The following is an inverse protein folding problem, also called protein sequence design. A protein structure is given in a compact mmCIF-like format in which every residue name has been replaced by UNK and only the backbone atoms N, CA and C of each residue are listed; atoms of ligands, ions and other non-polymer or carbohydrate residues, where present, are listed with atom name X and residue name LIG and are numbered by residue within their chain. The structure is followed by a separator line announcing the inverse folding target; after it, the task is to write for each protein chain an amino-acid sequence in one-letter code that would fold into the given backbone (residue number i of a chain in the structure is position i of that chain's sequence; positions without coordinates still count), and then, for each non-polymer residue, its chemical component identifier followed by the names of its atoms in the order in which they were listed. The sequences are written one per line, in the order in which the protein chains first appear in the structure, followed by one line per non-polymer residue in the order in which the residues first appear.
data_IF_847490305649
#
_entry.id   IF_847490305649
#
_cell.length_a   1.000
_cell.length_b   1.000
_cell.length_c   1.000
_cell.angle_alpha   90.00
_cell.angle_beta   90.00
_cell.angle_gamma   90.00
#
_symmetry.space_group_name_H-M   'P 1'
#
loop_
_entity.id
_entity.type
_entity.pdbx_description
1 polymer ?
#
# COMPACT_ATOMS: atom_id res chain seq x y z
N UNK A 1 -26.85 10.79 21.20
CA UNK A 1 -25.20 10.44 20.43
C UNK A 1 -25.75 11.22 19.13
N UNK A 2 -25.05 11.63 18.20
CA UNK A 2 -25.83 12.06 17.20
C UNK A 2 -26.12 10.77 16.51
N UNK A 3 -26.23 9.96 15.54
CA UNK A 3 -26.05 9.21 14.38
C UNK A 3 -26.10 10.52 13.18
N UNK A 4 -24.84 9.93 12.95
CA UNK A 4 -24.09 10.32 12.24
C UNK A 4 -24.52 9.29 10.86
N UNK A 5 -25.51 9.76 10.17
CA UNK A 5 -25.97 8.94 8.66
C UNK A 5 -25.60 9.64 7.64
N UNK A 6 -23.77 9.19 7.31
CA UNK A 6 -23.68 9.40 6.43
C UNK A 6 -24.02 7.86 5.18
N UNK A 7 -24.43 8.33 4.29
CA UNK A 7 -24.40 7.43 2.93
C UNK A 7 -23.56 6.48 2.91
N UNK A 8 -23.24 5.88 1.96
CA UNK A 8 -21.86 5.14 1.57
C UNK A 8 -22.01 5.45 0.31
N UNK A 9 -21.21 6.45 -0.25
CA UNK A 9 -20.76 6.74 -1.67
C UNK A 9 -21.14 4.90 -2.73
N UNK A 10 -20.69 4.17 -2.17
CA UNK A 10 -20.53 2.39 -3.14
C UNK A 10 -21.65 2.10 -2.84
N UNK A 11 -22.33 1.93 -1.47
CA UNK A 11 -23.36 1.18 -1.52
C UNK A 11 -24.74 1.36 -1.52
N UNK A 12 -24.77 3.16 -1.20
CA UNK A 12 -26.23 3.52 -0.76
C UNK A 12 -26.72 3.51 0.73
N UNK A 13 -25.95 2.46 1.17
CA UNK A 13 -26.36 2.25 2.53
C UNK A 13 -25.98 3.03 3.76
N UNK A 14 -26.55 2.94 5.02
CA UNK A 14 -26.06 3.76 6.06
C UNK A 14 -24.86 3.59 6.48
N UNK A 15 -23.77 4.57 6.98
CA UNK A 15 -22.73 3.92 7.73
C UNK A 15 -23.03 4.37 8.99
N UNK A 16 -22.14 3.48 9.37
CA UNK A 16 -21.81 3.33 10.86
C UNK A 16 -20.59 3.78 11.38
N UNK A 17 -21.23 4.62 12.53
CA UNK A 17 -20.04 5.50 13.17
C UNK A 17 -19.66 4.42 14.45
N UNK A 18 -18.41 4.72 14.67
CA UNK A 18 -17.82 4.41 15.92
C UNK A 18 -17.91 5.59 17.11
N UNK A 19 -17.11 5.63 18.51
CA UNK A 19 -17.58 6.56 19.00
C UNK A 19 -16.02 7.57 18.43
N UNK A 20 -15.62 7.01 17.70
CA UNK A 20 -13.78 7.68 17.66
C UNK A 20 -14.01 8.00 15.95
N UNK A 21 -14.83 6.96 14.97
CA UNK A 21 -14.44 6.94 13.71
C UNK A 21 -15.47 6.84 13.28
N UNK A 22 -15.67 7.21 11.39
CA UNK A 22 -17.14 6.94 10.54
C UNK A 22 -16.92 5.43 9.55
N UNK A 23 -16.97 4.64 9.61
CA UNK A 23 -17.16 3.64 9.01
C UNK A 23 -18.46 2.51 8.17
N UNK A 24 -18.52 2.19 7.27
CA UNK A 24 -19.49 1.49 6.16
C UNK A 24 -19.11 -0.30 6.62
N UNK A 25 -20.33 -0.82 7.01
CA UNK A 25 -19.74 -2.73 7.28
C UNK A 25 -21.12 -2.96 5.83
N UNK A 26 -20.68 -3.86 5.33
CA UNK A 26 -21.06 -5.14 4.59
C UNK A 26 -20.63 -6.26 4.90
N UNK A 27 -21.61 -7.39 6.05
CA UNK A 27 -21.28 -8.23 6.32
C UNK A 27 -19.76 -8.17 6.78
N UNK A 28 -18.85 -8.70 6.02
CA UNK A 28 -17.52 -9.53 6.40
C UNK A 28 -16.61 -8.15 5.44
N UNK A 29 -17.57 -6.89 5.21
CA UNK A 29 -16.30 -6.02 4.32
C UNK A 29 -16.72 -4.56 5.51
N UNK A 30 -15.62 -3.67 5.47
CA UNK A 30 -15.76 -2.60 5.94
C UNK A 30 -15.07 -1.47 5.66
N UNK A 31 -15.76 -0.05 4.84
CA UNK A 31 -15.22 0.72 4.27
C UNK A 31 -14.32 1.75 5.06
N UNK A 32 -12.98 1.55 5.11
CA UNK A 32 -12.87 2.72 6.36
C UNK A 32 -11.45 3.38 5.62
N UNK A 33 -10.88 5.05 6.12
CA UNK A 33 -10.26 5.48 5.37
C UNK A 33 -10.40 5.86 3.97
N UNK A 34 -9.16 6.43 3.30
CA UNK A 34 -9.16 6.62 1.92
C UNK A 34 -7.89 6.91 1.32
N UNK A 35 -7.76 6.14 0.04
CA UNK A 35 -6.36 6.13 -0.36
C UNK A 35 -6.36 6.30 -1.93
N UNK A 36 -5.30 7.27 -2.47
CA UNK A 36 -5.39 6.68 -4.25
C UNK A 36 -6.05 5.42 -4.91
N UNK A 37 -6.65 5.22 -5.64
CA UNK A 37 -7.46 3.75 -6.32
C UNK A 37 -7.42 3.75 -7.72
N UNK A 38 -8.04 4.36 -8.30
CA UNK A 38 -8.52 4.19 -9.55
C UNK A 38 -8.38 5.51 -10.53
N UNK A 39 -7.45 5.45 -11.74
CA UNK A 39 -7.01 5.97 -12.35
C UNK A 39 -8.16 7.08 -13.29
N UNK A 40 -8.02 8.57 -13.31
CA UNK A 40 -8.68 9.06 -14.01
C UNK A 40 -8.18 9.03 -15.62
N UNK A 41 -9.23 8.44 -16.15
CA UNK A 41 -9.30 8.07 -17.74
C UNK A 41 -10.07 8.69 -18.73
N UNK A 42 -10.71 9.90 -17.96
CA UNK A 42 -11.75 10.62 -18.81
C UNK A 42 -10.84 12.26 -18.99
N UNK A 43 -10.36 12.25 -20.05
CA UNK A 43 -9.50 13.31 -21.20
C UNK A 43 -9.85 14.33 -20.52
N UNK A 44 -11.29 14.77 -20.65
CA UNK A 44 -11.72 16.22 -19.76
C UNK A 44 -11.14 16.29 -18.56
N UNK A 45 -12.21 15.44 -17.64
CA UNK A 45 -11.52 15.53 -16.52
C UNK A 45 -10.03 15.64 -15.99
N UNK A 46 -8.91 15.02 -16.89
CA UNK A 46 -7.60 14.60 -16.37
C UNK A 46 -6.86 16.18 -16.91
N UNK A 47 -7.37 16.76 -17.73
CA UNK A 47 -6.99 17.98 -18.13
C UNK A 47 -7.40 19.31 -17.45
N UNK A 48 -8.57 19.18 -16.75
CA UNK A 48 -9.46 20.07 -15.78
C UNK A 48 -8.61 19.98 -14.41
N UNK A 49 -7.87 18.88 -13.88
CA UNK A 49 -6.98 18.42 -12.75
C UNK A 49 -5.68 18.80 -13.19
N UNK A 50 -5.22 18.59 -14.15
CA UNK A 50 -3.63 19.30 -14.55
C UNK A 50 -3.52 20.75 -14.32
N UNK A 51 -4.87 21.33 -14.83
CA UNK A 51 -4.87 23.07 -14.86
C UNK A 51 -5.13 23.27 -14.09
N UNK A 52 -5.82 22.61 -12.90
CA UNK A 52 -5.86 22.69 -11.56
C UNK A 52 -4.78 23.33 -10.60
N UNK A 53 -4.22 21.74 -10.81
CA UNK A 53 -2.59 21.20 -9.95
C UNK A 53 -1.70 22.48 -10.42
N UNK A 54 -1.82 23.31 -11.65
CA UNK A 54 -0.78 24.40 -11.80
C UNK A 54 0.41 24.01 -12.64
N UNK A 55 1.46 24.83 -12.84
CA UNK A 55 2.55 24.04 -13.68
C UNK A 55 3.14 22.37 -13.00
N UNK A 56 3.14 21.94 -14.04
CA UNK A 56 4.46 20.65 -13.89
C UNK A 56 5.91 20.59 -13.80
N UNK A 57 5.95 19.49 -12.61
CA UNK A 57 7.45 19.56 -12.35
C UNK A 57 8.07 19.24 -13.18
N UNK A 58 9.57 20.22 -13.48
CA UNK A 58 10.58 19.44 -14.12
C UNK A 58 11.90 18.99 -13.05
N UNK A 59 12.92 18.79 -14.04
CA UNK A 59 14.17 18.57 -12.92
C UNK A 59 14.83 19.33 -12.16
N UNK A 60 15.17 20.63 -12.56
CA UNK A 60 15.22 21.71 -11.57
C UNK A 60 13.87 22.51 -10.23
N UNK A 61 12.59 22.49 -11.10
CA UNK A 61 11.66 22.76 -9.90
C UNK A 61 10.86 22.02 -10.02
N UNK A 62 10.23 21.83 -8.71
CA UNK A 62 9.17 20.62 -8.42
C UNK A 62 7.53 21.15 -8.80
N UNK A 63 7.41 23.06 -8.64
CA UNK A 63 6.38 23.54 -9.29
C UNK A 63 5.38 23.45 -8.06
N UNK A 64 5.92 22.93 -6.49
CA UNK A 64 4.96 22.70 -5.23
C UNK A 64 4.37 21.22 -5.60
N UNK A 65 5.05 20.59 -6.10
CA UNK A 65 5.20 18.56 -5.92
C UNK A 65 5.69 18.12 -4.84
N UNK A 66 5.43 17.32 -4.29
CA UNK A 66 5.91 16.71 -3.26
C UNK A 66 6.80 15.28 -3.96
N UNK A 67 7.86 15.06 -2.98
CA UNK A 67 8.95 13.82 -4.11
C UNK A 67 7.48 12.62 -3.26
N UNK A 68 8.28 11.64 -3.78
CA UNK A 68 8.08 10.08 -3.53
C UNK A 68 9.39 9.85 -2.35
N UNK A 69 10.22 10.40 -2.31
CA UNK A 69 11.55 10.38 -1.61
C UNK A 69 12.26 8.68 -2.62
N UNK A 70 11.94 8.15 -3.84
CA UNK A 70 13.02 7.66 -4.41
C UNK A 70 13.95 8.15 -5.19
N UNK A 71 14.97 7.53 -5.39
CA UNK A 71 16.05 7.79 -5.54
C UNK A 71 16.64 6.54 -5.95
N UNK A 72 17.26 6.76 -7.85
CA UNK A 72 18.17 6.01 -8.55
C UNK A 72 19.62 5.92 -8.23
N UNK A 73 20.23 7.37 -7.97
CA UNK A 73 21.68 7.57 -7.51
C UNK A 73 21.12 9.16 -6.77
N UNK A 74 21.57 9.51 -5.58
CA UNK A 74 21.51 10.71 -4.67
C UNK A 74 22.25 11.92 -5.58
N UNK A 75 22.61 11.54 -7.13
CA UNK A 75 22.91 12.82 -7.87
C UNK A 75 21.90 13.00 -9.30
N UNK A 76 20.88 12.25 -8.64
CA UNK A 76 20.06 12.14 -10.17
C UNK A 76 19.11 12.68 -9.61
N UNK A 77 18.25 13.21 -8.32
CA UNK A 77 17.06 14.13 -8.09
C UNK A 77 16.32 13.00 -7.95
N UNK A 78 14.82 13.23 -7.66
CA UNK A 78 13.84 12.57 -7.29
C UNK A 78 13.41 11.66 -8.77
N UNK A 79 12.82 10.38 -8.60
CA UNK A 79 11.96 9.71 -9.83
C UNK A 79 10.98 9.97 -10.28
N UNK A 80 10.38 10.15 -8.73
CA UNK A 80 8.43 10.08 -9.26
C UNK A 80 8.45 11.39 -8.32
N UNK A 81 6.89 12.11 -8.35
CA UNK A 81 6.39 13.51 -7.72
C UNK A 81 5.23 13.43 -8.01
N UNK A 82 4.43 13.86 -6.21
CA UNK A 82 3.00 13.61 -6.36
C UNK A 82 2.29 15.00 -6.01
N UNK A 83 1.05 15.31 -6.45
CA UNK A 83 0.30 16.15 -5.73
C UNK A 83 -1.31 16.13 -5.72
N UNK A 84 -1.81 16.41 -4.26
CA UNK A 84 -3.08 16.41 -3.81
C UNK A 84 -3.63 17.78 -4.31
N UNK A 85 -5.21 17.46 -4.98
CA UNK A 85 -5.39 18.77 -4.97
C UNK A 85 -7.36 18.48 -4.45
N UNK A 86 -8.06 19.21 -4.52
CA UNK A 86 -9.78 19.37 -4.39
C UNK A 86 -9.99 19.83 -5.82
N UNK A 87 -11.26 19.18 -6.27
CA UNK A 87 -11.72 19.59 -7.80
C UNK A 87 -13.41 19.05 -7.39
N UNK A 88 -14.09 19.82 -7.53
CA UNK A 88 -15.70 19.72 -7.17
C UNK A 88 -15.18 18.51 -6.01
N UNK A 89 -15.29 18.94 -5.19
CA UNK A 89 -15.13 18.71 -3.51
C UNK A 89 -14.70 17.33 -3.59
N UNK A 90 -14.18 16.71 -4.47
CA UNK A 90 -13.16 15.39 -4.42
C UNK A 90 -11.90 15.65 -4.87
N UNK A 91 -11.14 14.46 -3.66
CA UNK A 91 -9.78 14.78 -3.35
C UNK A 91 -9.12 13.20 -4.83
N UNK A 92 -8.32 14.02 -5.23
CA UNK A 92 -7.34 13.29 -6.38
C UNK A 92 -5.99 13.63 -5.87
N UNK A 93 -5.01 12.52 -6.86
CA UNK A 93 -3.07 12.69 -6.44
C UNK A 93 -3.14 12.51 -7.88
N UNK A 94 -2.22 13.59 -8.15
CA UNK A 94 -1.36 13.51 -9.59
C UNK A 94 -0.36 13.01 -9.66
N UNK A 95 0.92 12.13 -10.12
CA UNK A 95 1.29 11.48 -10.52
C UNK A 95 1.98 11.62 -11.49
N UNK A 96 3.62 11.99 -11.17
CA UNK A 96 4.30 12.94 -12.23
C UNK A 96 5.81 12.03 -12.22
N UNK A 97 5.85 11.18 -13.09
CA UNK A 97 7.10 9.93 -13.37
C UNK A 97 8.16 11.02 -14.21
N UNK A 98 9.55 11.31 -12.73
CA UNK A 98 10.74 12.00 -13.93
C UNK A 98 11.32 10.88 -14.75
N UNK A 99 11.65 10.03 -13.94
CA UNK A 99 12.63 8.67 -14.49
C UNK A 99 11.22 7.24 -13.74
N UNK A 100 11.56 6.12 -14.60
CA UNK A 100 11.04 5.03 -13.90
C UNK A 100 11.52 4.70 -12.71
N UNK A 101 10.65 3.86 -11.99
CA UNK A 101 11.41 3.46 -10.36
C UNK A 101 12.15 1.98 -10.80
N UNK A 102 13.28 2.06 -10.10
CA UNK A 102 14.14 0.74 -10.49
C UNK A 102 13.11 -0.43 -9.99
N UNK A 103 13.23 -1.51 -10.27
CA UNK A 103 13.09 -3.01 -9.52
C UNK A 103 13.77 -3.05 -8.64
N UNK A 104 14.75 -3.17 -8.38
CA UNK A 104 15.94 -2.57 -7.02
C UNK A 104 16.64 -1.71 -7.50
N UNK A 105 16.35 -0.92 -6.27
CA UNK A 105 17.56 0.47 -5.94
C UNK A 105 18.94 -0.04 -5.71
N UNK A 106 19.73 -1.28 -5.75
CA UNK A 106 21.11 -1.46 -5.56
C UNK A 106 21.58 -2.48 -6.57
N UNK A 107 21.02 -2.95 -8.21
CA UNK A 107 20.87 -3.76 -8.89
C UNK A 107 20.51 -2.63 -10.16
N UNK A 108 21.60 -1.92 -10.98
CA UNK A 108 21.57 -1.54 -11.79
C UNK A 108 20.35 -2.56 -13.34
N UNK A 109 19.25 -2.03 -13.32
CA UNK A 109 18.55 -2.43 -14.34
C UNK A 109 19.14 -2.92 -15.63
N UNK A 110 18.86 -4.20 -15.78
CA UNK A 110 18.76 -5.09 -16.96
C UNK A 110 17.20 -5.50 -17.44
N UNK A 111 16.12 -5.25 -16.40
CA UNK A 111 14.94 -5.24 -16.50
C UNK A 111 14.18 -4.93 -17.02
N UNK A 112 12.72 -4.04 -17.73
CA UNK A 112 12.43 -3.15 -18.13
C UNK A 112 11.14 -2.72 -16.96
N UNK A 113 11.32 -1.72 -16.58
CA UNK A 113 10.15 -1.24 -15.16
C UNK A 113 9.22 -1.33 -15.24
N UNK A 114 8.53 -1.99 -13.91
CA UNK A 114 7.32 -2.44 -13.66
C UNK A 114 5.89 -1.25 -14.06
N UNK A 115 6.35 -0.05 -13.96
CA UNK A 115 5.96 1.18 -14.34
C UNK A 115 5.58 1.15 -15.59
N UNK A 116 6.26 0.86 -16.30
CA UNK A 116 7.03 1.38 -18.44
C UNK A 116 5.68 -0.13 -18.66
N UNK A 117 5.66 -1.91 -17.82
CA UNK A 117 5.15 -3.03 -18.44
C UNK A 117 3.96 -2.68 -18.37
N UNK A 118 3.13 -1.75 -16.92
CA UNK A 118 2.10 -1.29 -16.43
C UNK A 118 1.43 -0.10 -17.73
N UNK A 119 2.22 -0.04 -18.31
CA UNK A 119 1.50 1.12 -19.40
C UNK A 119 1.50 2.58 -19.07
N UNK A 120 2.75 2.87 -17.59
CA UNK A 120 3.27 4.11 -17.45
C UNK A 120 3.92 4.92 -18.38
N UNK A 121 4.10 6.28 -18.94
CA UNK A 121 4.67 6.70 -19.61
C UNK A 121 5.70 7.88 -18.65
N UNK A 122 7.16 8.16 -19.16
CA UNK A 122 7.68 9.21 -18.35
C UNK A 122 7.34 10.27 -18.76
N UNK A 123 7.42 12.04 -17.84
CA UNK A 123 6.85 13.33 -17.89
C UNK A 123 5.48 13.23 -18.70
N UNK A 124 4.58 12.71 -18.13
CA UNK A 124 3.00 12.67 -18.10
C UNK A 124 2.76 12.29 -16.70
N UNK A 125 1.26 13.17 -16.61
CA UNK A 125 0.66 13.39 -14.92
C UNK A 125 -0.56 12.42 -15.35
N UNK A 126 -0.12 11.39 -14.44
CA UNK A 126 -1.60 10.68 -13.97
C UNK A 126 -2.46 11.04 -13.24
N UNK A 127 -3.78 11.33 -13.09
CA UNK A 127 -4.42 11.40 -12.10
C UNK A 127 -5.06 9.88 -11.41
N UNK A 128 -5.46 10.28 -9.98
CA UNK A 128 -5.73 9.45 -9.12
C UNK A 128 -6.69 9.69 -8.07
N UNK A 129 -8.36 9.08 -8.47
CA UNK A 129 -9.14 9.62 -7.15
C UNK A 129 -8.79 8.68 -6.44
N UNK A 130 -9.08 9.70 -4.61
CA UNK A 130 -8.59 9.19 -3.52
C UNK A 130 -10.52 8.72 -3.13
N UNK A 131 -10.45 6.96 -2.78
CA UNK A 131 -11.57 6.19 -2.56
C UNK A 131 -11.46 5.80 -1.53
N UNK A 132 -12.81 5.33 -0.69
CA UNK A 132 -12.53 4.40 0.49
C UNK A 132 -11.71 2.99 0.41
N UNK A 133 -10.96 3.00 1.14
CA UNK A 133 -10.31 1.88 1.46
C UNK A 133 -11.64 0.45 1.62
N UNK A 134 -11.37 -1.10 0.71
CA UNK A 134 -12.54 -1.91 1.23
C UNK A 134 -11.60 -2.61 2.14
N UNK A 135 -11.91 -3.07 3.27
CA UNK A 135 -11.34 -4.24 4.17
C UNK A 135 -12.13 -5.13 4.11
N UNK A 136 -11.33 -6.10 4.94
CA UNK A 136 -12.40 -7.59 4.66
C UNK A 136 -11.99 -8.08 6.57
N UNK A 137 -12.81 -8.25 6.90
CA UNK A 137 -12.72 -8.29 8.48
C UNK A 137 -12.30 -9.67 8.93
N UNK A 138 -11.42 -9.87 8.65
CA UNK A 138 -10.38 -11.49 9.55
C UNK A 138 -10.67 -11.73 10.61
N UNK A 139 -11.34 -11.08 11.83
CA UNK A 139 -11.71 -11.34 12.79
C UNK A 139 -12.43 -10.56 13.23
N UNK A 140 -13.82 -10.51 14.61
CA UNK A 140 -14.29 -9.66 15.20
C UNK A 140 -14.58 -10.13 16.70
N UNK A 141 -14.99 -9.38 17.74
CA UNK A 141 -15.70 -9.03 18.50
C UNK A 141 -16.51 -8.35 18.30
N UNK A 142 -17.79 -8.19 19.81
CA UNK A 142 -19.01 -6.89 19.62
C UNK A 142 -17.67 -5.78 19.58
N UNK A 143 -16.93 -4.82 19.89
CA UNK A 143 -16.49 -3.88 19.80
C UNK A 143 -15.25 -3.78 19.50
N UNK A 144 -14.67 -4.15 18.24
CA UNK A 144 -13.27 -4.42 17.81
C UNK A 144 -13.17 -5.67 15.96
N UNK A 145 -12.39 -5.06 15.75
CA UNK A 145 -12.50 -5.72 14.14
C UNK A 145 -10.85 -6.09 14.05
N UNK A 146 -10.07 -7.19 13.28
CA UNK A 146 -8.90 -7.42 12.64
C UNK A 146 -9.36 -7.22 11.19
N UNK A 147 -9.11 -6.39 10.26
CA UNK A 147 -9.27 -5.78 9.28
C UNK A 147 -7.99 -5.39 8.36
N UNK A 148 -8.19 -6.48 6.90
CA UNK A 148 -7.18 -6.66 6.04
C UNK A 148 -7.31 -6.00 4.53
N UNK A 149 -6.93 -5.13 3.97
CA UNK A 149 -7.16 -4.67 2.69
C UNK A 149 -7.08 -5.69 1.52
N UNK A 150 -8.51 -5.32 1.21
CA UNK A 150 -9.10 -6.33 -0.06
C UNK A 150 -8.01 -6.13 -1.51
N UNK A 151 -7.41 -4.92 -1.55
CA UNK A 151 -6.58 -4.84 -2.78
C UNK A 151 -5.34 -4.45 -2.24
N UNK A 152 -4.26 -4.84 -3.16
CA UNK A 152 -2.78 -3.87 -3.59
C UNK A 152 -2.89 -2.57 -3.62
N UNK A 153 -2.56 -1.89 -2.54
CA UNK A 153 -2.75 -0.40 -2.58
C UNK A 153 -2.19 0.57 -3.21
N UNK A 154 -0.52 -0.45 -3.22
CA UNK A 154 0.62 0.81 -2.86
C UNK A 154 1.69 -0.28 -3.49
N UNK A 155 3.41 -0.09 -3.81
CA UNK A 155 3.99 -0.74 -4.49
C UNK A 155 5.57 0.00 -3.19
N UNK A 156 5.64 -0.47 -2.30
CA UNK A 156 7.12 -0.59 -1.13
C UNK A 156 8.31 -1.22 -1.20
N UNK A 157 9.67 -0.69 -1.62
CA UNK A 157 10.51 -1.83 -0.71
C UNK A 157 10.49 -2.16 0.76
N UNK A 158 10.53 -3.40 1.09
CA UNK A 158 10.54 -3.62 2.55
C UNK A 158 11.53 -3.25 3.38
N UNK A 159 12.79 -2.89 2.85
CA UNK A 159 13.73 -2.17 3.45
C UNK A 159 14.36 -1.81 2.66
N UNK A 160 14.86 -0.73 3.10
CA UNK A 160 15.88 0.41 2.17
C UNK A 160 17.76 -0.43 2.15
N UNK A 161 17.88 -0.18 0.95
CA UNK A 161 19.38 -0.90 0.66
C UNK A 161 20.05 -0.36 1.41
N UNK A 162 21.47 -0.95 1.76
CA UNK A 162 22.50 -0.22 2.60
C UNK A 162 23.10 0.48 1.26
N UNK A 163 24.83 0.85 1.16
CA UNK A 163 25.45 1.73 0.59
C UNK A 163 25.87 0.30 -0.79
N UNK A 164 26.29 -1.08 0.12
CA UNK A 164 26.62 -1.95 -0.92
C UNK A 164 24.85 -3.12 -1.10
N UNK A 165 24.21 -2.63 -1.15
CA UNK A 165 22.49 -3.17 -1.93
C UNK A 165 21.89 -4.39 -1.03
N UNK A 166 22.26 -4.26 0.24
CA UNK A 166 21.55 -5.57 1.11
C UNK A 166 20.82 -4.61 2.30
N UNK A 167 19.81 -5.35 2.28
CA UNK A 167 18.77 -4.97 3.20
C UNK A 167 17.88 -6.23 3.99
N UNK A 168 17.95 -4.94 5.42
CA UNK A 168 17.26 -6.60 6.25
C UNK A 168 16.23 -6.44 6.26
N UNK A 169 15.91 -8.18 6.52
CA UNK A 169 14.42 -7.89 6.67
C UNK A 169 13.48 -8.30 8.33
N UNK A 170 14.65 -7.16 9.11
CA UNK A 170 13.66 -7.13 10.46
C UNK A 170 13.09 -5.98 10.61
N UNK A 171 11.46 -7.00 10.42
CA UNK A 171 10.21 -5.98 10.42
C UNK A 171 10.43 -4.83 11.42
N UNK A 172 10.83 -5.04 12.77
CA UNK A 172 10.67 -3.56 13.28
C UNK A 172 11.62 -2.48 13.27
N UNK A 173 13.19 -2.79 12.23
CA UNK A 173 13.62 -1.84 11.73
C UNK A 173 13.57 -1.39 10.07
N UNK A 174 12.27 -2.06 9.64
CA UNK A 174 12.04 -1.91 8.23
C UNK A 174 11.61 -0.89 7.60
N UNK A 175 11.80 0.02 6.44
CA UNK A 175 11.44 1.32 6.18
C UNK A 175 9.72 1.05 5.90
N UNK A 176 9.40 -0.14 5.32
CA UNK A 176 8.08 -0.46 4.82
C UNK A 176 7.10 -0.34 6.24
N UNK A 177 7.55 -0.53 7.42
CA UNK A 177 6.99 -0.62 8.89
C UNK A 177 6.88 0.93 9.29
N UNK A 178 8.00 2.06 8.77
CA UNK A 178 7.70 3.52 9.12
C UNK A 178 7.09 3.65 8.24
N UNK A 179 6.73 3.70 6.99
CA UNK A 179 5.77 3.74 6.14
C UNK A 179 4.18 3.88 6.27
N UNK A 180 4.28 2.61 6.68
CA UNK A 180 2.77 2.05 7.37
C UNK A 180 2.26 3.04 8.30
N UNK A 181 3.06 3.16 9.22
CA UNK A 181 2.95 4.09 10.49
C UNK A 181 2.86 5.53 10.64
N UNK A 182 3.63 6.01 9.44
CA UNK A 182 4.00 7.07 9.09
C UNK A 182 2.81 7.85 7.77
N UNK A 183 3.64 7.66 6.59
CA UNK A 183 3.16 7.96 5.39
C UNK A 183 1.69 7.56 5.08
N UNK A 184 1.56 6.35 5.04
CA UNK A 184 0.29 5.61 4.68
C UNK A 184 -0.73 6.15 5.96
N UNK A 185 -0.68 6.12 6.78
CA UNK A 185 -1.26 6.32 7.93
C UNK A 185 -2.09 7.79 8.23
N UNK A 186 -1.27 8.91 8.19
CA UNK A 186 -1.32 10.14 8.18
C UNK A 186 -1.78 10.42 6.27
N UNK A 187 -1.96 9.62 5.29
CA UNK A 187 -2.52 9.98 4.01
C UNK A 187 -3.97 9.49 4.07
N UNK A 188 -3.54 8.40 4.68
CA UNK A 188 -5.36 7.35 4.51
C UNK A 188 -6.45 7.92 5.57
N UNK A 189 -6.17 8.42 6.51
CA UNK A 189 -6.99 8.16 8.06
C UNK A 189 -7.03 9.70 7.94
N UNK A 190 -8.28 10.63 8.69
CA UNK A 190 -8.55 11.22 9.28
C UNK A 190 -7.99 11.65 10.83
N UNK A 191 -7.96 12.19 11.63
CA UNK A 191 -7.91 12.44 13.08
C UNK A 191 -9.04 11.63 13.64
N UNK A 192 -10.24 11.61 13.48
CA UNK A 192 -10.97 10.85 14.24
C UNK A 192 -11.21 9.15 14.12
N UNK A 193 -10.77 9.22 12.25
CA UNK A 193 -10.55 7.85 11.99
C UNK A 193 -9.38 6.99 12.52
N UNK A 194 -8.13 8.24 12.58
CA UNK A 194 -7.04 7.95 13.36
C UNK A 194 -7.30 7.70 15.34
N UNK A 195 -8.29 8.11 15.46
CA UNK A 195 -8.34 7.37 17.07
C UNK A 195 -9.30 6.40 17.00
N UNK A 196 -10.06 5.91 15.81
CA UNK A 196 -10.93 4.48 15.85
C UNK A 196 -10.02 3.31 16.00
N UNK A 197 -8.31 3.62 15.21
CA UNK A 197 -7.30 2.75 14.74
C UNK A 197 -6.65 2.35 16.28
N UNK A 198 -6.62 1.12 16.29
CA UNK A 198 -5.73 0.26 17.80
C UNK A 198 -4.31 0.65 17.44
N UNK A 199 -3.90 0.69 18.54
CA UNK A 199 -2.31 0.25 18.75
C UNK A 199 -2.15 -1.37 18.99
N UNK A 200 -1.66 -2.30 18.37
CA UNK A 200 -1.75 -3.41 18.06
C UNK A 200 -0.47 -3.66 18.71
N UNK A 201 -0.20 -4.55 19.67
CA UNK A 201 1.19 -5.10 20.14
C UNK A 201 1.68 -6.63 18.72
N UNK A 202 2.03 -6.24 17.74
CA UNK A 202 1.99 -7.32 16.65
C UNK A 202 3.44 -8.08 17.17
N UNK A 203 3.05 -9.72 16.84
CA UNK A 203 4.06 -10.54 17.16
C UNK A 203 4.83 -10.45 15.93
N UNK A 204 6.08 -10.55 16.43
CA UNK A 204 6.96 -10.73 14.93
C UNK A 204 8.04 -11.83 15.66
N UNK A 205 7.45 -12.92 16.89
CA UNK A 205 8.20 -14.30 16.84
C UNK A 205 8.44 -15.24 16.07
N UNK A 206 9.51 -16.20 16.47
CA UNK A 206 9.62 -17.06 15.10
C UNK A 206 8.84 -18.15 14.93
N UNK A 207 7.16 -18.43 15.71
CA UNK A 207 6.16 -18.46 15.83
C UNK A 207 4.95 -18.01 14.69
N UNK A 208 4.76 -16.83 14.87
CA UNK A 208 4.60 -15.44 13.87
C UNK A 208 5.13 -15.84 12.53
N UNK A 209 5.92 -16.14 11.96
CA UNK A 209 7.02 -16.08 11.43
C UNK A 209 6.54 -17.45 10.48
N UNK A 210 6.22 -18.14 10.99
CA UNK A 210 5.54 -19.62 10.48
C UNK A 210 7.13 -20.56 10.41
N UNK A 211 8.03 -20.60 11.05
CA UNK A 211 9.29 -21.08 10.61
C UNK A 211 9.87 -21.19 12.57
N UNK A 212 10.05 -22.50 13.13
CA UNK A 212 10.10 -22.55 14.19
C UNK A 212 11.66 -22.60 14.44
N UNK A 213 12.41 -22.97 13.46
CA UNK A 213 13.74 -22.60 13.56
C UNK A 213 14.47 -21.51 12.54
N UNK A 214 13.50 -20.29 12.47
CA UNK A 214 13.46 -19.17 12.04
C UNK A 214 14.39 -18.17 12.86
N UNK A 215 15.79 -17.88 12.78
CA UNK A 215 16.55 -17.02 13.85
C UNK A 215 16.49 -15.33 13.33
N UNK A 216 15.91 -15.29 12.22
CA UNK A 216 15.70 -13.73 11.72
C UNK A 216 14.44 -13.28 12.09
N UNK A 217 13.66 -13.72 13.14
CA UNK A 217 12.75 -13.18 14.09
C UNK A 217 13.38 -11.86 14.87
N UNK A 218 12.57 -10.74 15.14
CA UNK A 218 12.97 -9.19 15.42
C UNK A 218 11.82 -9.49 17.18
N UNK A 219 11.65 -8.30 18.02
CA UNK A 219 11.18 -7.76 18.95
C UNK A 219 9.81 -7.38 18.05
N UNK A 220 8.54 -8.00 19.36
CA UNK A 220 6.79 -7.39 18.92
C UNK A 220 7.04 -6.13 18.68
N UNK A 221 6.15 -5.57 17.77
CA UNK A 221 6.26 -3.97 17.41
C UNK A 221 5.06 -3.62 17.96
N UNK A 222 4.89 -1.95 18.59
CA UNK A 222 3.24 -1.62 18.90
C UNK A 222 3.07 -1.08 17.58
N UNK A 223 2.41 -0.96 16.34
CA UNK A 223 1.92 -0.55 15.10
C UNK A 223 0.37 -0.19 14.89
N UNK A 224 -0.13 0.69 14.62
CA UNK A 224 -1.36 0.93 14.21
C UNK A 224 -1.49 0.77 12.69
N UNK A 225 -0.40 0.27 11.75
CA UNK A 225 -0.70 -0.35 10.99
C UNK A 225 0.51 -0.98 10.48
N UNK A 226 0.22 -2.50 9.69
CA UNK A 226 1.24 -3.56 9.88
C UNK A 226 1.25 -4.64 8.91
N UNK A 227 1.92 -5.21 8.05
CA UNK A 227 1.75 -6.15 7.38
C UNK A 227 1.02 -7.54 8.09
N UNK A 228 0.59 -8.71 7.15
CA UNK A 228 0.38 -9.89 7.69
C UNK A 228 1.49 -10.74 7.93
N UNK A 229 1.37 -11.49 9.11
CA UNK A 229 2.25 -12.68 9.19
C UNK A 229 2.05 -13.81 8.48
N UNK A 230 3.20 -14.79 7.73
CA UNK A 230 3.23 -16.01 7.26
C UNK A 230 2.24 -17.03 8.27
N UNK A 231 2.02 -16.94 9.58
CA UNK A 231 1.35 -17.74 10.40
C UNK A 231 -0.45 -17.19 10.79
N UNK A 232 -0.63 -15.92 10.06
CA UNK A 232 -1.60 -15.14 9.97
C UNK A 232 -1.86 -15.54 9.12
N UNK A 233 -1.61 -15.60 7.63
CA UNK A 233 -1.80 -15.46 6.50
C UNK A 233 -2.48 -17.19 6.00
N UNK A 234 -1.66 -18.40 6.93
CA UNK A 234 -2.11 -19.52 6.84
C UNK A 234 -3.46 -19.79 7.25
N UNK A 235 -3.63 -18.96 8.59
CA UNK A 235 -4.46 -19.69 9.03
C UNK A 235 -5.97 -18.70 8.81
N UNK A 236 -5.97 -17.06 8.07
CA UNK A 236 -6.94 -16.89 8.02
C UNK A 236 -7.46 -16.33 6.60
N UNK A 237 -6.79 -16.49 5.43
CA UNK A 237 -6.97 -16.63 4.23
C UNK A 237 -6.74 -17.95 3.35
N UNK A 238 -7.70 -18.03 2.75
CA UNK A 238 -8.24 -18.99 1.28
C UNK A 238 -7.53 -18.76 0.20
N UNK A 239 -7.06 -19.81 -0.62
CA UNK A 239 -6.47 -19.65 -1.81
C UNK A 239 -6.93 -18.44 -2.66
N UNK A 240 -7.80 -18.35 -2.76
CA UNK A 240 -8.69 -16.79 -3.78
C UNK A 240 -8.56 -15.73 -2.57
N UNK A 241 -8.48 -15.41 -1.18
CA UNK A 241 -8.23 -14.49 -1.09
C UNK A 241 -6.65 -14.10 -0.79
N UNK A 242 -5.94 -14.85 -0.54
CA UNK A 242 -4.25 -14.16 -1.23
C UNK A 242 -3.69 -13.52 -2.44
N UNK A 243 -4.69 -14.58 -3.61
CA UNK A 243 -4.72 -13.41 -4.87
C UNK A 243 -5.74 -12.38 -5.10
N UNK A 244 -4.81 -10.92 -4.75
CA UNK A 244 -5.53 -9.65 -4.63
C UNK A 244 -5.32 -8.82 -5.85
N UNK A 245 -6.38 -8.12 -6.22
CA UNK A 245 -6.35 -7.14 -7.50
C UNK A 245 -5.23 -5.84 -6.56
N UNK A 246 -4.68 -5.16 -7.73
CA UNK A 246 -4.04 -3.94 -7.67
C UNK A 246 -5.18 -3.03 -8.01
N UNK A 247 -4.91 -1.97 -7.17
CA UNK A 247 -5.36 -0.55 -8.04
C UNK A 247 -4.21 -0.28 -9.06
N UNK A 248 -5.02 1.04 -9.32
CA UNK A 248 -4.36 1.69 -10.61
C UNK A 248 -2.92 1.93 -10.10
N UNK A 249 -3.18 2.63 -8.80
CA UNK A 249 -2.50 3.55 -8.01
C UNK A 249 -1.13 2.71 -7.78
N UNK A 250 -0.98 1.58 -7.21
CA UNK A 250 -0.28 0.20 -7.12
C UNK A 250 0.84 0.27 -8.54
N UNK A 251 -0.20 0.41 -9.39
CA UNK A 251 0.51 0.03 -10.37
C UNK A 251 1.28 0.72 -11.02
N UNK A 252 1.08 2.36 -11.15
CA UNK A 252 1.94 3.46 -11.13
C UNK A 252 2.62 3.49 -10.47
N UNK A 253 2.82 2.68 -9.07
CA UNK A 253 3.60 2.91 -8.10
C UNK A 253 4.73 1.56 -8.11
N UNK A 254 4.67 0.92 -9.31
CA UNK A 254 5.53 -0.03 -9.53
C UNK A 254 5.80 -1.69 -9.20
N UNK A 255 4.14 -1.97 -9.20
CA UNK A 255 3.82 -3.27 -8.27
C UNK A 255 4.34 -4.34 -9.40
N UNK A 256 4.40 -5.07 -9.66
CA UNK A 256 4.40 -6.24 -10.68
C UNK A 256 3.43 -7.20 -10.60
N UNK A 257 2.65 -7.50 -11.84
CA UNK A 257 1.26 -7.88 -11.53
C UNK A 257 1.37 -8.82 -12.72
N UNK A 258 0.13 -9.70 -12.26
CA UNK A 258 0.02 -11.52 -13.07
C UNK A 258 -1.23 -10.74 -13.65
N UNK A 259 -1.25 -11.04 -14.94
CA UNK A 259 -2.60 -10.90 -15.94
C UNK A 259 -3.88 -11.92 -15.76
N UNK A 260 -4.78 -11.93 -15.34
CA UNK A 260 -5.52 -13.14 -15.45
C UNK A 260 -7.09 -12.51 -15.94
N UNK A 261 -7.80 -13.46 -16.73
CA UNK A 261 -8.92 -12.84 -16.90
C UNK A 261 -9.14 -11.26 -17.27
N UNK A 262 -8.43 -10.56 -17.59
CA UNK A 262 -8.65 -9.30 -17.57
C UNK A 262 -8.31 -8.56 -16.09
N UNK A 263 -8.28 -9.04 -15.40
CA UNK A 263 -7.73 -8.04 -14.05
C UNK A 263 -6.27 -8.52 -13.45
N UNK A 264 -6.02 -7.36 -13.06
CA UNK A 264 -4.28 -7.66 -12.49
C UNK A 264 -4.23 -7.88 -10.81
N UNK A 265 -3.77 -8.85 -11.04
CA UNK A 265 -3.12 -9.18 -9.32
C UNK A 265 -1.86 -8.64 -9.08
N UNK A 266 -1.69 -8.39 -8.08
CA UNK A 266 -0.17 -8.05 -7.14
C UNK A 266 0.29 -8.98 -6.74
N UNK A 267 1.89 -9.30 -6.83
CA UNK A 267 2.65 -9.57 -5.82
C UNK A 267 2.91 -8.90 -4.33
N UNK A 268 2.24 -9.35 -3.23
CA UNK A 268 2.47 -8.67 -1.78
C UNK A 268 2.87 -9.26 -0.79
N UNK A 269 3.87 -8.28 0.09
CA UNK A 269 4.53 -8.13 1.27
C UNK A 269 4.15 -9.12 1.81
N UNK A 270 4.76 -9.92 3.28
CA UNK A 270 4.22 -10.18 4.88
C UNK A 270 5.35 -9.97 4.88
N UNK A 271 4.87 -9.73 6.64
CA UNK A 271 6.13 -8.74 7.69
C UNK A 271 6.96 -10.29 7.80
N UNK A 272 6.68 -11.39 7.66
CA UNK A 272 7.52 -12.26 7.73
C UNK A 272 8.95 -12.25 7.52
N UNK A 273 9.95 -13.06 7.98
CA UNK A 273 10.84 -12.89 7.27
C UNK A 273 11.60 -14.23 6.83
N UNK A 274 12.30 -14.39 5.89
CA UNK A 274 12.96 -15.48 4.60
C UNK A 274 13.55 -16.37 5.98
N UNK A 275 14.17 -17.49 4.72
CA UNK A 275 15.25 -18.66 5.06
C UNK A 275 16.72 -17.58 5.51
N UNK A 276 16.97 -16.75 5.47
CA UNK A 276 18.13 -15.89 5.55
C UNK A 276 18.14 -14.32 6.13
N UNK A 277 19.09 -13.56 6.07
CA UNK A 277 18.60 -12.26 6.65
C UNK A 277 18.24 -10.95 5.51
N UNK A 278 18.08 -11.47 4.59
CA UNK A 278 17.98 -10.07 3.51
C UNK A 278 16.51 -11.07 2.46
N UNK A 279 15.92 -11.86 2.70
CA UNK A 279 14.85 -12.58 2.23
C UNK A 279 13.25 -12.04 3.47
N UNK A 280 12.17 -11.72 2.39
CA UNK A 280 11.07 -11.67 3.05
C UNK A 280 10.30 -12.22 2.47
N UNK A 281 9.38 -12.81 3.23
CA UNK A 281 7.99 -13.84 2.58
C UNK A 281 6.99 -12.69 1.86
N UNK A 282 6.85 -13.55 0.57
CA UNK A 282 5.87 -12.35 -0.50
C UNK A 282 4.12 -13.73 -0.61
N UNK A 283 3.31 -13.30 -1.24
CA UNK A 283 2.37 -13.66 -1.73
C UNK A 283 2.42 -13.44 -3.30
N UNK A 284 2.75 -14.96 -4.41
CA UNK A 284 2.67 -14.86 -5.82
C UNK A 284 1.56 -15.53 -6.32
N UNK A 285 0.78 -13.96 -7.14
CA UNK A 285 -0.31 -14.05 -7.25
C UNK A 285 -0.49 -15.41 -8.83
N UNK A 286 0.90 -15.59 -9.28
CA UNK A 286 0.64 -16.60 -10.62
C UNK A 286 0.31 -17.98 -9.96
N UNK A 287 0.91 -18.48 -9.03
CA UNK A 287 0.30 -20.06 -8.47
C UNK A 287 -0.56 -20.05 -7.41
N UNK A 288 -1.77 -19.35 -7.66
CA UNK A 288 -2.79 -19.28 -6.55
C UNK A 288 -2.47 -18.75 -5.37
N UNK A 289 -1.60 -18.04 -5.31
CA UNK A 289 -1.45 -17.16 -4.12
C UNK A 289 -0.48 -18.19 -3.12
N UNK A 290 0.66 -18.72 -3.84
CA UNK A 290 1.46 -19.64 -3.65
C UNK A 290 2.64 -18.45 -2.25
N UNK A 291 2.84 -18.88 -1.25
CA UNK A 291 3.90 -18.59 -0.40
C UNK A 291 5.31 -18.49 -1.05
N UNK A 292 6.09 -17.37 -1.54
CA UNK A 292 7.29 -17.54 -1.72
C UNK A 292 8.50 -16.39 -1.03
N UNK A 293 9.98 -16.59 -1.49
CA UNK A 293 10.46 -15.58 -0.80
C UNK A 293 11.68 -14.73 -1.46
N UNK A 294 11.39 -13.21 -1.55
CA UNK A 294 11.87 -12.04 -2.00
C UNK A 294 13.17 -11.37 -1.70
N UNK A 295 14.08 -10.59 -1.97
CA UNK A 295 14.59 -9.55 -1.62
C UNK A 295 14.30 -8.52 -0.78
N UNK A 296 14.35 -7.92 0.33
CA UNK A 296 13.47 -6.89 1.16
C UNK A 296 13.54 -5.97 0.43
N UNK A 297 14.87 -5.17 -0.44
CA UNK A 297 15.35 -4.12 -1.56
C UNK A 297 14.55 -4.08 -2.36
N UNK A 298 13.63 -5.45 -2.85
CA UNK A 298 12.94 -4.85 -3.99
C UNK A 298 12.00 -4.63 -3.97
N UNK A 299 11.37 -3.19 -5.01
CA UNK A 299 10.57 -2.28 -4.92
C UNK A 299 9.43 -2.75 -5.76
N UNK A 300 9.41 -3.60 -6.26
CA UNK A 300 8.23 -4.87 -7.23
C UNK A 300 6.92 -4.85 -6.60
N UNK A 301 7.13 -5.23 -5.09
CA UNK A 301 6.14 -5.82 -4.19
C UNK A 301 5.33 -4.72 -3.42
N UNK A 302 4.08 -5.50 -4.07
CA UNK A 302 2.78 -4.82 -3.20
C UNK A 302 2.30 -4.47 -1.87
N UNK A 303 1.77 -3.90 -1.20
CA UNK A 303 1.08 -3.50 0.53
C UNK A 303 -0.16 -3.31 0.48
N UNK A 304 -0.26 -4.85 1.27
CA UNK A 304 -1.72 -4.98 1.52
C UNK A 304 -1.74 -5.21 3.14
N UNK A 305 -2.13 -3.87 3.73
CA UNK A 305 -2.40 -3.09 5.31
C UNK A 305 -3.02 -4.11 5.70
N UNK A 306 -2.98 -4.00 7.22
CA UNK A 306 -3.81 -5.01 8.16
C UNK A 306 -3.81 -3.29 9.14
N UNK A 307 -4.86 -3.42 9.83
CA UNK A 307 -4.95 -2.78 11.11
C UNK A 307 -5.87 -3.40 12.38
N UNK A 308 -6.37 -3.06 13.47
CA UNK A 308 -7.36 -3.35 14.34
C UNK A 308 -8.01 -1.69 14.04
N UNK A 309 -9.54 -2.05 14.91
CA UNK A 309 -10.13 -0.88 14.57
C UNK A 309 -11.15 -1.45 15.99
N UNK A 310 -11.35 0.06 16.46
CA UNK A 310 -12.69 -0.27 17.61
C UNK A 310 -13.92 0.49 16.55
N UNK A 311 -14.94 -0.55 17.22
CA UNK A 311 -15.92 -0.59 16.49
C UNK A 311 -17.06 0.43 17.16
#
# INVERSE_FOLDING_TARGET
MPNINCICDKCGEEAHGTREGNYCRHDEVIYFGSYPQTEVKDETLSAKLTATAGSLPTKSDKNGWTSYNYYIEWEKGDLMLYKDIVCDGIKYRGVFLLEYRPSNIAACNEYTPEQQENGYELRTVYWFKFEPIRWHVSNSTENQASLLADLVIDSQEYAMANSHGVASNNYAESSIREWLNDTFYNTAFNESQQQAIMNDLVDNSAQSTGYADNTNFCADTPDKVYLMSRENERHMLNDDERTKECTDYAKIQGVAVCEKEGRSYGFWWLRSPGYNNEKVAIINPWFVGQLEENLASWTLYGVVPMIGLNL
#
